data_IF_975992907950
#
_entry.id   IF_975992907950
#
_cell.length_a   1.000
_cell.length_b   1.000
_cell.length_c   1.000
_cell.angle_alpha   90.00
_cell.angle_beta   90.00
_cell.angle_gamma   90.00
#
_symmetry.space_group_name_H-M   'P 1'
#
loop_
_entity.id
_entity.type
_entity.pdbx_description
1 polymer ?
2 polymer ?
3 branched ?
4 non-polymer ?
5 non-polymer ?
6 non-polymer ?
7 water ?
#
loop_
_entity_poly.entity_id
_entity_poly.type
_entity_poly.pdbx_seq_one_letter_code
_entity_poly.pdbx_strand_id
2 'polyribonucleotide' 'GGGAUGCGUAGGAUAGGUGGGAGCCUGUGAACCCCCGCCUCCGGGUGGGGGGGAGGCGCCGGUGAAAUACCACCCUUCCC' ?
#
# COMPACT_ATOMS: atom_id res chain seq x y z
N UNK A 1 25.99 -19.71 1.10
CA UNK A 1 26.36 -20.58 0.00
C UNK A 1 25.18 -21.40 -0.54
N UNK A 2 24.29 -21.89 0.34
CA UNK A 2 23.00 -22.34 -0.20
C UNK A 2 22.20 -21.17 -0.80
N UNK A 3 20.99 -21.44 -1.26
CA UNK A 3 20.19 -20.39 -1.88
C UNK A 3 19.67 -19.45 -0.81
N UNK A 4 19.49 -19.98 0.40
CA UNK A 4 18.95 -19.20 1.51
C UNK A 4 19.83 -19.35 2.75
N UNK A 5 19.55 -18.56 3.79
CA UNK A 5 20.27 -18.69 5.04
C UNK A 5 19.54 -19.59 6.02
N UNK A 6 20.20 -19.90 7.14
CA UNK A 6 19.63 -20.83 8.10
C UNK A 6 18.34 -20.25 8.72
N UNK A 7 18.31 -18.95 8.95
CA UNK A 7 17.10 -18.28 9.43
C UNK A 7 15.90 -18.58 8.55
N UNK A 8 16.03 -18.32 7.26
CA UNK A 8 14.94 -18.56 6.34
C UNK A 8 14.56 -20.04 6.23
N UNK A 9 15.57 -20.92 6.13
CA UNK A 9 15.30 -22.35 5.98
C UNK A 9 14.50 -22.88 7.19
N UNK A 10 14.69 -22.27 8.35
CA UNK A 10 13.95 -22.66 9.55
C UNK A 10 12.48 -22.27 9.42
N UNK A 11 12.21 -21.12 8.81
CA UNK A 11 10.83 -20.68 8.60
C UNK A 11 10.08 -21.59 7.63
N UNK A 12 10.73 -21.95 6.53
CA UNK A 12 10.11 -22.73 5.47
C UNK A 12 9.45 -24.02 5.99
N UNK A 13 10.07 -24.64 6.99
CA UNK A 13 9.51 -25.87 7.56
C UNK A 13 8.19 -25.61 8.27
N UNK A 14 7.88 -24.35 8.57
CA UNK A 14 6.69 -24.03 9.35
C UNK A 14 5.43 -23.86 8.50
N UNK A 15 5.58 -23.96 7.19
CA UNK A 15 4.42 -23.83 6.30
C UNK A 15 4.21 -25.10 5.49
N UNK A 16 2.95 -25.35 5.14
CA UNK A 16 2.56 -26.48 4.30
C UNK A 16 2.18 -25.94 2.92
N UNK A 17 3.02 -26.22 1.91
CA UNK A 17 2.79 -25.76 0.53
C UNK A 17 1.52 -26.32 -0.10
N UNK A 18 1.03 -27.44 0.41
CA UNK A 18 -0.17 -28.05 -0.17
C UNK A 18 -1.45 -27.52 0.44
N UNK A 19 -1.33 -26.83 1.57
CA UNK A 19 -2.49 -26.38 2.33
C UNK A 19 -2.91 -24.96 1.93
N UNK A 20 -4.20 -24.76 1.68
CA UNK A 20 -4.70 -23.41 1.52
C UNK A 20 -5.29 -22.98 2.87
N UNK A 21 -4.67 -21.99 3.49
CA UNK A 21 -5.01 -21.60 4.85
C UNK A 21 -6.20 -20.66 4.86
N UNK A 22 -6.92 -20.64 5.99
CA UNK A 22 -7.92 -19.63 6.20
C UNK A 22 -7.22 -18.32 6.56
N UNK A 23 -7.94 -17.21 6.48
CA UNK A 23 -7.36 -15.94 6.85
C UNK A 23 -7.00 -15.96 8.34
N UNK A 24 -7.86 -16.55 9.17
CA UNK A 24 -7.59 -16.62 10.60
C UNK A 24 -6.35 -17.43 10.93
N UNK A 25 -6.14 -18.53 10.19
CA UNK A 25 -4.93 -19.35 10.35
C UNK A 25 -3.66 -18.60 9.96
N UNK A 26 -3.71 -17.90 8.82
CA UNK A 26 -2.57 -17.13 8.35
C UNK A 26 -2.25 -16.01 9.34
N UNK A 27 -3.28 -15.29 9.78
CA UNK A 27 -3.13 -14.23 10.78
C UNK A 27 -2.43 -14.72 12.05
N UNK A 28 -2.71 -15.94 12.47
CA UNK A 28 -2.08 -16.47 13.67
C UNK A 28 -0.68 -17.04 13.43
N UNK A 29 -0.44 -17.55 12.22
CA UNK A 29 0.86 -18.14 11.89
C UNK A 29 1.91 -17.07 11.61
N UNK A 30 1.45 -15.90 11.22
CA UNK A 30 2.32 -14.85 10.71
C UNK A 30 3.41 -14.46 11.73
N UNK A 31 3.10 -14.49 13.03
CA UNK A 31 4.13 -14.19 14.04
C UNK A 31 5.30 -15.18 13.97
N UNK A 32 5.03 -16.40 13.55
CA UNK A 32 6.03 -17.47 13.48
C UNK A 32 6.95 -17.31 12.27
N UNK A 33 6.50 -16.55 11.28
CA UNK A 33 7.20 -16.41 10.02
C UNK A 33 7.98 -15.11 9.97
N UNK A 34 8.13 -14.47 11.12
CA UNK A 34 8.73 -13.14 11.20
C UNK A 34 9.91 -13.14 12.15
N UNK A 35 11.11 -13.43 11.64
CA UNK A 35 12.25 -13.54 12.52
C UNK A 35 13.38 -12.62 12.11
N UNK A 36 13.07 -11.64 11.27
CA UNK A 36 14.06 -10.61 10.93
C UNK A 36 14.31 -9.73 12.15
N UNK A 37 15.34 -8.90 12.08
CA UNK A 37 15.67 -8.03 13.20
C UNK A 37 15.00 -6.66 13.08
N UNK A 38 13.71 -6.68 12.80
CA UNK A 38 12.88 -5.49 12.81
C UNK A 38 11.44 -5.94 12.76
N UNK A 39 10.51 -5.02 12.88
CA UNK A 39 9.12 -5.40 12.83
C UNK A 39 8.72 -5.55 11.36
N UNK A 40 8.49 -6.78 10.94
CA UNK A 40 8.25 -7.06 9.52
C UNK A 40 6.86 -6.66 9.06
N UNK A 41 6.77 -6.17 7.83
CA UNK A 41 5.48 -5.82 7.26
C UNK A 41 4.78 -7.10 6.77
N UNK A 42 3.48 -7.18 6.98
CA UNK A 42 2.67 -8.28 6.46
C UNK A 42 2.11 -7.89 5.10
N UNK A 43 2.20 -8.80 4.14
CA UNK A 43 1.81 -8.47 2.77
C UNK A 43 0.77 -9.43 2.24
N UNK A 44 -0.12 -8.94 1.39
CA UNK A 44 -1.08 -9.78 0.69
C UNK A 44 -0.80 -9.71 -0.81
N UNK A 45 -0.75 -10.88 -1.44
CA UNK A 45 -0.46 -10.98 -2.87
C UNK A 45 -1.61 -11.68 -3.57
N UNK A 46 -2.09 -11.11 -4.66
CA UNK A 46 -3.12 -11.79 -5.45
C UNK A 46 -2.74 -11.85 -6.92
N UNK A 47 -2.90 -13.04 -7.51
CA UNK A 47 -2.84 -13.21 -8.96
C UNK A 47 -4.26 -13.04 -9.51
N UNK A 48 -4.46 -12.05 -10.38
CA UNK A 48 -5.80 -11.61 -10.76
C UNK A 48 -6.26 -12.17 -12.11
N UNK A 49 -7.55 -12.50 -12.20
CA UNK A 49 -8.14 -12.92 -13.45
C UNK A 49 -8.50 -11.72 -14.30
N UNK A 50 -7.47 -10.99 -14.75
CA UNK A 50 -7.67 -9.85 -15.66
C UNK A 50 -6.72 -9.98 -16.83
N UNK A 51 -6.94 -9.17 -17.86
CA UNK A 51 -5.95 -8.99 -18.92
C UNK A 51 -5.27 -7.66 -18.63
N UNK A 52 -4.01 -7.70 -18.14
CA UNK A 52 -3.37 -6.46 -17.71
C UNK A 52 -3.06 -5.53 -18.89
N UNK A 53 -3.17 -6.06 -20.10
CA UNK A 53 -2.85 -5.30 -21.30
C UNK A 53 -3.91 -4.24 -21.65
N UNK A 54 -5.12 -4.39 -21.10
CA UNK A 54 -6.19 -3.46 -21.45
C UNK A 54 -6.58 -2.57 -20.27
N UNK A 55 -6.76 -1.29 -20.58
CA UNK A 55 -7.03 -0.27 -19.58
C UNK A 55 -8.31 -0.55 -18.80
N UNK A 56 -9.32 -1.08 -19.47
CA UNK A 56 -10.60 -1.29 -18.79
C UNK A 56 -10.62 -2.56 -17.92
N UNK A 57 -9.47 -3.22 -17.80
CA UNK A 57 -9.29 -4.32 -16.85
C UNK A 57 -8.18 -4.04 -15.84
N UNK A 58 -7.73 -2.79 -15.78
CA UNK A 58 -6.85 -2.36 -14.69
C UNK A 58 -7.57 -2.41 -13.37
N UNK A 59 -6.84 -2.74 -12.32
CA UNK A 59 -7.39 -2.71 -10.96
C UNK A 59 -6.63 -1.69 -10.18
N UNK A 60 -7.28 -0.58 -9.86
CA UNK A 60 -6.63 0.48 -9.12
C UNK A 60 -7.62 1.06 -8.12
N UNK A 61 -7.17 1.25 -6.88
CA UNK A 61 -8.03 1.75 -5.85
C UNK A 61 -7.28 2.04 -4.57
N UNK A 62 -8.02 2.44 -3.54
CA UNK A 62 -7.45 2.69 -2.23
C UNK A 62 -8.29 2.01 -1.19
N UNK A 63 -7.76 1.91 0.01
CA UNK A 63 -8.53 1.34 1.08
C UNK A 63 -7.94 1.82 2.39
N UNK A 64 -8.82 2.16 3.31
CA UNK A 64 -8.42 2.51 4.65
C UNK A 64 -8.36 1.25 5.50
N UNK A 65 -7.15 0.80 5.83
CA UNK A 65 -6.99 -0.39 6.66
C UNK A 65 -7.56 -0.12 8.05
N UNK A 66 -8.46 -0.99 8.52
CA UNK A 66 -9.11 -0.79 9.82
C UNK A 66 -8.11 -0.48 10.95
N UNK A 67 -6.96 -1.13 10.97
CA UNK A 67 -6.02 -0.96 12.06
C UNK A 67 -4.69 -0.40 11.59
N UNK A 68 -4.70 0.20 10.40
CA UNK A 68 -3.54 0.89 9.88
C UNK A 68 -2.38 0.04 9.39
N UNK A 69 -1.26 0.71 9.11
CA UNK A 69 -0.08 0.12 8.51
C UNK A 69 0.95 -0.30 9.55
N UNK A 70 0.82 0.26 10.75
CA UNK A 70 1.78 0.00 11.81
C UNK A 70 3.15 0.58 11.57
N UNK A 71 3.21 1.78 11.00
CA UNK A 71 4.49 2.43 10.78
C UNK A 71 4.29 3.91 10.53
N UNK A 72 5.29 4.71 10.87
CA UNK A 72 5.26 6.15 10.60
C UNK A 72 5.19 6.35 9.10
N UNK A 73 4.50 7.40 8.69
CA UNK A 73 4.46 7.77 7.28
C UNK A 73 4.83 9.24 7.17
N UNK A 74 5.98 9.53 6.59
CA UNK A 74 6.42 10.92 6.43
C UNK A 74 5.69 11.53 5.26
N UNK A 75 4.82 12.50 5.55
CA UNK A 75 3.96 13.09 4.54
C UNK A 75 4.42 14.51 4.20
N UNK A 76 4.74 14.73 2.92
CA UNK A 76 5.05 16.06 2.42
C UNK A 76 3.78 16.64 1.84
N UNK A 77 3.37 17.81 2.32
CA UNK A 77 2.16 18.47 1.81
C UNK A 77 2.54 19.75 1.08
N UNK A 78 1.99 19.91 -0.13
CA UNK A 78 2.22 21.09 -0.94
C UNK A 78 0.94 21.92 -1.05
N UNK A 79 0.98 23.14 -0.52
CA UNK A 79 -0.24 23.94 -0.39
C UNK A 79 0.03 25.43 -0.54
N UNK A 80 -1.03 26.22 -0.48
CA UNK A 80 -0.94 27.67 -0.51
C UNK A 80 -1.97 28.28 0.43
N UNK A 81 -1.74 29.53 0.85
CA UNK A 81 -2.71 30.26 1.65
C UNK A 81 -2.90 29.69 3.04
N UNK A 82 -4.15 29.72 3.51
CA UNK A 82 -4.50 29.27 4.86
C UNK A 82 -4.23 27.78 5.03
N UNK A 83 -4.20 27.07 3.90
CA UNK A 83 -4.04 25.61 3.89
C UNK A 83 -2.64 25.16 4.32
N UNK A 84 -1.65 26.03 4.15
CA UNK A 84 -0.30 25.76 4.63
C UNK A 84 -0.33 25.52 6.13
N UNK A 85 -0.96 26.44 6.86
CA UNK A 85 -1.12 26.30 8.30
C UNK A 85 -1.98 25.08 8.64
N UNK A 86 -3.03 24.84 7.85
CA UNK A 86 -3.85 23.64 8.03
C UNK A 86 -3.00 22.38 7.95
N UNK A 87 -2.17 22.26 6.90
CA UNK A 87 -1.31 21.11 6.73
C UNK A 87 -0.31 20.98 7.89
N UNK A 88 0.23 22.11 8.33
CA UNK A 88 1.19 22.11 9.43
C UNK A 88 0.54 21.59 10.71
N UNK A 89 -0.58 22.19 11.09
CA UNK A 89 -1.24 21.82 12.35
C UNK A 89 -1.87 20.42 12.30
N UNK A 90 -2.06 19.88 11.11
CA UNK A 90 -2.58 18.52 10.96
C UNK A 90 -1.45 17.49 11.00
N UNK A 91 -0.22 17.99 11.12
CA UNK A 91 0.93 17.15 11.41
C UNK A 91 1.71 16.60 10.23
N UNK A 92 1.56 17.22 9.05
CA UNK A 92 2.39 16.85 7.92
C UNK A 92 3.85 17.06 8.29
N UNK A 93 4.71 16.12 7.90
CA UNK A 93 6.12 16.22 8.28
C UNK A 93 6.80 17.40 7.60
N UNK A 94 6.42 17.65 6.36
CA UNK A 94 6.93 18.81 5.63
C UNK A 94 5.77 19.54 4.96
N UNK A 95 5.77 20.87 5.06
CA UNK A 95 4.78 21.67 4.32
C UNK A 95 5.48 22.82 3.60
N UNK A 96 5.35 22.87 2.27
CA UNK A 96 5.98 23.91 1.49
C UNK A 96 5.15 24.33 0.29
N UNK A 97 5.69 25.28 -0.48
CA UNK A 97 5.04 25.74 -1.69
C UNK A 97 5.99 25.64 -2.88
N UNK A 98 6.21 26.77 -3.55
CA UNK A 98 7.07 26.83 -4.73
C UNK A 98 8.46 26.25 -4.43
N UNK A 99 9.04 26.67 -3.32
CA UNK A 99 10.41 26.30 -3.00
C UNK A 99 10.57 24.81 -2.67
N UNK A 100 9.54 24.18 -2.09
CA UNK A 100 9.66 22.76 -1.80
C UNK A 100 9.52 21.97 -3.11
N UNK A 101 8.77 22.51 -4.07
CA UNK A 101 8.71 21.92 -5.39
C UNK A 101 10.12 21.87 -5.95
N UNK A 102 10.78 23.02 -5.91
CA UNK A 102 12.16 23.14 -6.33
C UNK A 102 13.08 22.10 -5.68
N UNK A 103 12.92 21.93 -4.37
CA UNK A 103 13.77 21.02 -3.62
C UNK A 103 13.60 19.56 -4.11
N UNK A 104 12.36 19.14 -4.30
CA UNK A 104 12.08 17.79 -4.82
C UNK A 104 12.66 17.63 -6.22
N UNK A 105 12.54 18.69 -7.01
CA UNK A 105 13.05 18.73 -8.38
C UNK A 105 14.56 18.39 -8.45
N UNK A 106 15.30 18.79 -7.41
CA UNK A 106 16.75 18.56 -7.38
C UNK A 106 17.16 17.26 -6.68
N UNK A 107 16.17 16.41 -6.41
CA UNK A 107 16.46 15.05 -5.99
C UNK A 107 16.24 14.72 -4.52
N UNK A 108 15.56 15.61 -3.79
CA UNK A 108 15.21 15.34 -2.40
C UNK A 108 14.04 14.36 -2.35
N UNK A 109 14.21 13.27 -1.60
CA UNK A 109 13.27 12.14 -1.68
C UNK A 109 12.86 11.57 -0.33
N UNK A 110 13.27 12.25 0.75
CA UNK A 110 13.13 11.68 2.08
C UNK A 110 11.73 11.85 2.68
N UNK A 111 10.76 11.21 2.05
CA UNK A 111 9.38 11.23 2.49
C UNK A 111 8.69 10.00 1.93
N UNK A 112 7.52 9.67 2.46
CA UNK A 112 6.85 8.43 2.07
C UNK A 112 5.58 8.66 1.25
N UNK A 113 5.02 9.86 1.33
CA UNK A 113 3.82 10.22 0.56
C UNK A 113 3.81 11.70 0.24
N UNK A 114 3.22 12.07 -0.88
CA UNK A 114 3.04 13.47 -1.23
C UNK A 114 1.56 13.80 -1.41
N UNK A 115 1.09 14.83 -0.72
CA UNK A 115 -0.27 15.31 -0.91
C UNK A 115 -0.27 16.77 -1.32
N UNK A 116 -1.38 17.25 -1.87
CA UNK A 116 -1.41 18.61 -2.39
C UNK A 116 -2.82 19.16 -2.51
N UNK A 117 -2.96 20.46 -2.42
CA UNK A 117 -4.23 21.11 -2.72
C UNK A 117 -4.38 21.22 -4.23
N UNK A 118 -5.62 21.38 -4.72
CA UNK A 118 -5.82 21.46 -6.18
C UNK A 118 -5.12 22.69 -6.78
N UNK A 119 -5.17 23.81 -6.06
CA UNK A 119 -4.69 25.09 -6.58
C UNK A 119 -3.17 25.19 -6.66
N UNK A 120 -2.48 24.08 -6.37
CA UNK A 120 -1.03 23.99 -6.56
C UNK A 120 -0.68 22.86 -7.53
N UNK A 121 -1.66 22.01 -7.84
CA UNK A 121 -1.42 20.82 -8.66
C UNK A 121 -1.00 21.11 -10.10
N UNK A 122 -1.42 22.27 -10.61
CA UNK A 122 -0.96 22.71 -11.92
C UNK A 122 0.56 22.72 -11.96
N UNK A 123 1.15 23.46 -11.02
CA UNK A 123 2.61 23.57 -10.93
C UNK A 123 3.25 22.22 -10.59
N UNK A 124 2.60 21.45 -9.73
CA UNK A 124 3.16 20.18 -9.29
C UNK A 124 3.22 19.21 -10.45
N UNK A 125 2.15 19.17 -11.24
CA UNK A 125 2.06 18.32 -12.41
C UNK A 125 3.13 18.62 -13.44
N UNK A 126 3.19 19.87 -13.91
CA UNK A 126 4.16 20.25 -14.93
C UNK A 126 5.61 20.06 -14.49
N UNK A 127 5.95 20.54 -13.30
CA UNK A 127 7.33 20.50 -12.84
C UNK A 127 7.73 19.14 -12.27
N UNK A 128 6.87 18.55 -11.44
CA UNK A 128 7.25 17.33 -10.73
C UNK A 128 6.75 16.06 -11.38
N UNK A 129 5.84 16.19 -12.35
CA UNK A 129 5.26 15.04 -13.01
C UNK A 129 6.32 14.05 -13.46
N UNK A 130 7.36 14.58 -14.07
CA UNK A 130 8.45 13.78 -14.60
C UNK A 130 9.19 13.00 -13.52
N UNK A 131 9.31 13.59 -12.34
CA UNK A 131 10.20 13.06 -11.31
C UNK A 131 9.48 12.26 -10.22
N UNK A 132 8.19 12.49 -10.06
CA UNK A 132 7.39 11.71 -9.10
C UNK A 132 6.55 10.67 -9.83
N UNK A 133 6.22 10.97 -11.09
CA UNK A 133 5.34 10.13 -11.90
C UNK A 133 5.71 8.65 -11.91
N UNK A 134 6.83 8.30 -12.55
CA UNK A 134 7.41 6.95 -12.56
C UNK A 134 7.92 6.45 -11.19
N UNK A 135 7.28 6.89 -10.12
CA UNK A 135 7.58 6.38 -8.79
C UNK A 135 6.27 6.33 -8.02
N UNK A 136 5.21 6.78 -8.69
CA UNK A 136 3.85 6.72 -8.18
C UNK A 136 3.54 7.75 -7.10
N UNK A 137 4.44 8.70 -6.92
CA UNK A 137 4.33 9.66 -5.81
C UNK A 137 3.55 10.90 -6.18
N UNK A 138 3.19 11.05 -7.44
CA UNK A 138 2.47 12.24 -7.87
C UNK A 138 1.08 12.28 -7.26
N UNK A 139 0.77 13.35 -6.51
CA UNK A 139 -0.56 13.48 -5.92
C UNK A 139 -1.62 13.43 -7.02
N UNK A 140 -2.86 13.14 -6.64
CA UNK A 140 -3.87 12.74 -7.60
C UNK A 140 -5.15 12.38 -6.87
N UNK A 141 -6.26 13.07 -7.24
CA UNK A 141 -7.57 12.94 -6.59
C UNK A 141 -8.11 11.51 -6.56
N UNK A 142 -7.68 10.69 -7.52
CA UNK A 142 -7.94 9.25 -7.53
C UNK A 142 -7.48 8.55 -6.25
N UNK A 143 -6.25 8.84 -5.83
CA UNK A 143 -5.64 8.17 -4.68
C UNK A 143 -6.02 8.84 -3.35
N UNK A 144 -6.86 9.88 -3.41
CA UNK A 144 -7.23 10.62 -2.20
C UNK A 144 -6.11 11.51 -1.68
N UNK A 145 -5.15 11.78 -2.54
CA UNK A 145 -3.98 12.56 -2.14
C UNK A 145 -4.04 14.01 -2.62
N UNK A 146 -5.19 14.42 -3.17
CA UNK A 146 -5.43 15.80 -3.61
C UNK A 146 -6.80 16.33 -3.16
N UNK A 147 -6.81 17.49 -2.52
CA UNK A 147 -8.03 18.09 -2.04
C UNK A 147 -7.78 19.31 -1.18
N UNK A 148 -8.84 20.07 -0.91
CA UNK A 148 -8.70 21.27 -0.09
C UNK A 148 -8.86 20.93 1.39
N UNK A 149 -9.36 19.72 1.65
CA UNK A 149 -9.40 19.18 3.00
C UNK A 149 -8.05 18.53 3.29
N UNK A 150 -7.00 19.32 3.13
CA UNK A 150 -5.65 18.79 3.16
C UNK A 150 -5.35 18.23 4.55
N UNK A 151 -5.97 18.80 5.58
CA UNK A 151 -5.81 18.30 6.95
C UNK A 151 -6.33 16.87 7.07
N UNK A 152 -7.53 16.66 6.57
CA UNK A 152 -8.17 15.36 6.63
C UNK A 152 -7.38 14.33 5.81
N UNK A 153 -6.85 14.76 4.66
CA UNK A 153 -6.08 13.85 3.80
C UNK A 153 -4.77 13.40 4.47
N UNK A 154 -4.07 14.33 5.10
CA UNK A 154 -2.86 14.00 5.84
C UNK A 154 -3.13 13.00 6.97
N UNK A 155 -4.23 13.17 7.69
CA UNK A 155 -4.56 12.23 8.77
C UNK A 155 -4.95 10.84 8.22
N UNK A 156 -5.64 10.81 7.09
CA UNK A 156 -6.04 9.54 6.47
C UNK A 156 -4.85 8.74 5.98
N UNK A 157 -3.85 9.42 5.43
CA UNK A 157 -2.68 8.73 4.94
C UNK A 157 -1.80 8.23 6.11
N UNK A 158 -1.64 9.04 7.16
CA UNK A 158 -0.96 8.60 8.37
C UNK A 158 -1.67 7.41 9.03
N UNK A 159 -2.98 7.32 8.80
CA UNK A 159 -3.77 6.25 9.39
C UNK A 159 -3.80 5.00 8.51
N UNK A 160 -2.98 4.98 7.46
CA UNK A 160 -2.85 3.78 6.64
C UNK A 160 -3.90 3.66 5.56
N UNK A 161 -4.17 4.75 4.87
CA UNK A 161 -4.97 4.65 3.66
C UNK A 161 -4.01 4.29 2.53
N UNK A 162 -4.02 3.03 2.11
CA UNK A 162 -3.10 2.56 1.07
C UNK A 162 -3.71 2.63 -0.32
N UNK A 163 -2.85 2.71 -1.32
CA UNK A 163 -3.28 2.55 -2.70
C UNK A 163 -2.82 1.18 -3.21
N UNK A 164 -3.57 0.61 -4.15
CA UNK A 164 -3.16 -0.64 -4.77
C UNK A 164 -3.42 -0.56 -6.25
N UNK A 165 -2.51 -1.14 -7.03
CA UNK A 165 -2.58 -1.08 -8.48
C UNK A 165 -1.93 -2.34 -9.05
N UNK A 166 -2.65 -3.12 -9.86
CA UNK A 166 -2.06 -4.33 -10.42
C UNK A 166 -0.79 -3.99 -11.19
N UNK A 167 0.14 -4.94 -11.28
CA UNK A 167 1.31 -4.73 -12.12
C UNK A 167 1.03 -5.25 -13.51
N UNK A 168 1.97 -5.01 -14.43
CA UNK A 168 1.78 -5.34 -15.84
C UNK A 168 1.65 -6.84 -16.08
N UNK A 169 2.03 -7.65 -15.11
CA UNK A 169 1.91 -9.10 -15.30
C UNK A 169 0.54 -9.63 -14.86
N UNK A 170 -0.25 -8.81 -14.19
CA UNK A 170 -1.56 -9.24 -13.75
C UNK A 170 -1.61 -9.63 -12.28
N UNK A 171 -0.54 -9.33 -11.54
CA UNK A 171 -0.52 -9.56 -10.08
C UNK A 171 -0.76 -8.26 -9.29
N UNK A 172 -1.20 -8.39 -8.04
CA UNK A 172 -1.35 -7.20 -7.21
C UNK A 172 -0.87 -7.45 -5.78
N UNK A 173 -0.37 -6.42 -5.12
CA UNK A 173 0.34 -6.59 -3.84
C UNK A 173 0.09 -5.41 -2.92
N UNK A 174 -0.04 -5.65 -1.61
CA UNK A 174 -0.16 -4.53 -0.70
C UNK A 174 0.34 -4.87 0.71
N UNK A 175 0.88 -3.86 1.41
CA UNK A 175 1.17 -4.01 2.84
C UNK A 175 -0.14 -3.93 3.65
N UNK A 176 -0.28 -4.73 4.70
CA UNK A 176 -1.53 -4.73 5.46
C UNK A 176 -1.33 -4.69 6.97
N UNK A 177 -0.14 -4.31 7.41
CA UNK A 177 0.14 -4.24 8.82
C UNK A 177 1.54 -4.72 9.19
N UNK A 178 1.73 -5.07 10.44
CA UNK A 178 2.99 -5.53 10.96
C UNK A 178 2.83 -6.88 11.66
N UNK A 179 3.86 -7.69 11.65
CA UNK A 179 3.76 -9.05 12.19
C UNK A 179 3.70 -9.05 13.72
N UNK A 180 3.89 -7.89 14.33
CA UNK A 180 3.71 -7.71 15.77
C UNK A 180 2.26 -7.45 16.11
N UNK A 181 1.42 -7.21 15.10
CA UNK A 181 0.00 -6.94 15.32
C UNK A 181 -0.67 -8.11 16.02
N UNK A 182 -1.73 -7.82 16.80
CA UNK A 182 -2.60 -8.93 17.23
C UNK A 182 -3.21 -9.64 16.02
N UNK A 183 -3.26 -10.99 16.03
CA UNK A 183 -3.77 -11.73 14.88
C UNK A 183 -5.15 -11.30 14.41
N UNK A 184 -6.08 -11.00 15.32
CA UNK A 184 -7.41 -10.59 14.89
C UNK A 184 -7.36 -9.27 14.14
N UNK A 185 -6.42 -8.40 14.50
CA UNK A 185 -6.29 -7.12 13.82
C UNK A 185 -5.72 -7.32 12.43
N UNK A 186 -4.74 -8.22 12.30
CA UNK A 186 -4.23 -8.60 11.00
C UNK A 186 -5.35 -9.13 10.11
N UNK A 187 -6.16 -10.02 10.66
CA UNK A 187 -7.24 -10.62 9.88
C UNK A 187 -8.21 -9.55 9.36
N UNK A 188 -8.60 -8.62 10.24
CA UNK A 188 -9.46 -7.48 9.87
C UNK A 188 -8.87 -6.75 8.67
N UNK A 189 -7.56 -6.46 8.74
CA UNK A 189 -6.87 -5.71 7.71
C UNK A 189 -6.82 -6.48 6.40
N UNK A 190 -6.48 -7.77 6.47
CA UNK A 190 -6.46 -8.63 5.29
C UNK A 190 -7.83 -8.65 4.59
N UNK A 191 -8.87 -8.95 5.35
CA UNK A 191 -10.22 -8.99 4.81
C UNK A 191 -10.66 -7.67 4.20
N UNK A 192 -10.22 -6.58 4.80
CA UNK A 192 -10.58 -5.27 4.28
C UNK A 192 -9.89 -5.01 2.94
N UNK A 193 -8.65 -5.45 2.82
CA UNK A 193 -7.94 -5.24 1.57
C UNK A 193 -8.58 -6.11 0.48
N UNK A 194 -8.90 -7.35 0.82
CA UNK A 194 -9.55 -8.26 -0.13
C UNK A 194 -10.91 -7.71 -0.55
N UNK A 195 -11.66 -7.20 0.41
CA UNK A 195 -12.94 -6.55 0.13
C UNK A 195 -12.80 -5.40 -0.88
N UNK A 196 -11.79 -4.56 -0.69
CA UNK A 196 -11.59 -3.40 -1.56
C UNK A 196 -11.17 -3.86 -2.95
N UNK A 197 -10.28 -4.83 -2.95
CA UNK A 197 -9.81 -5.44 -4.16
C UNK A 197 -11.00 -5.98 -4.98
N UNK A 198 -11.83 -6.83 -4.36
CA UNK A 198 -12.97 -7.41 -5.06
C UNK A 198 -13.97 -6.36 -5.55
N UNK A 199 -14.11 -5.26 -4.82
CA UNK A 199 -14.97 -4.15 -5.23
C UNK A 199 -14.43 -3.45 -6.48
N UNK A 200 -13.17 -3.70 -6.81
CA UNK A 200 -12.62 -3.13 -8.04
C UNK A 200 -12.44 -4.15 -9.15
N UNK A 201 -13.12 -5.29 -9.07
CA UNK A 201 -13.08 -6.26 -10.15
C UNK A 201 -13.62 -5.63 -11.43
N UNK A 202 -12.85 -5.73 -12.54
CA UNK A 202 -13.33 -5.14 -13.80
C UNK A 202 -14.58 -5.86 -14.33
N UNK A 203 -15.53 -5.07 -14.81
CA UNK A 203 -16.78 -5.57 -15.36
C UNK A 203 -16.57 -6.71 -16.35
N UNK A 204 -15.63 -6.55 -17.25
CA UNK A 204 -15.43 -7.50 -18.33
C UNK A 204 -14.39 -8.58 -18.07
N UNK A 205 -13.84 -8.61 -16.86
CA UNK A 205 -12.85 -9.61 -16.48
C UNK A 205 -13.39 -11.03 -16.60
N UNK A 206 -12.58 -11.90 -17.21
CA UNK A 206 -12.92 -13.28 -17.48
C UNK A 206 -12.54 -14.24 -16.34
N UNK A 207 -13.45 -15.13 -15.96
CA UNK A 207 -13.12 -16.21 -15.06
C UNK A 207 -12.99 -15.80 -13.61
N UNK A 208 -12.34 -16.63 -12.82
CA UNK A 208 -12.15 -16.35 -11.40
C UNK A 208 -11.28 -15.09 -11.21
N UNK A 209 -11.73 -14.17 -10.37
CA UNK A 209 -11.00 -12.92 -10.19
C UNK A 209 -9.73 -13.12 -9.37
N UNK A 210 -9.88 -13.71 -8.18
CA UNK A 210 -8.72 -13.99 -7.35
C UNK A 210 -8.24 -15.40 -7.65
N UNK A 211 -7.29 -15.52 -8.60
CA UNK A 211 -6.81 -16.83 -9.03
C UNK A 211 -5.99 -17.49 -7.92
N UNK A 212 -5.25 -16.67 -7.19
CA UNK A 212 -4.52 -17.14 -6.02
C UNK A 212 -4.30 -15.96 -5.08
N UNK A 213 -4.33 -16.24 -3.78
CA UNK A 213 -4.04 -15.20 -2.79
C UNK A 213 -3.08 -15.75 -1.75
N UNK A 214 -2.06 -14.95 -1.40
CA UNK A 214 -1.01 -15.32 -0.46
C UNK A 214 -0.78 -14.25 0.60
N UNK A 215 -0.37 -14.69 1.78
CA UNK A 215 0.06 -13.81 2.85
C UNK A 215 1.52 -14.13 3.18
N UNK A 216 2.33 -13.10 3.38
CA UNK A 216 3.72 -13.30 3.68
C UNK A 216 4.22 -12.17 4.57
N UNK A 217 5.44 -12.30 5.05
CA UNK A 217 6.12 -11.28 5.83
C UNK A 217 7.34 -10.77 5.05
N UNK A 218 7.88 -9.61 5.42
CA UNK A 218 8.91 -8.93 4.60
C UNK A 218 10.08 -9.84 4.20
N UNK A 219 10.56 -10.66 5.13
CA UNK A 219 11.67 -11.56 4.82
C UNK A 219 11.36 -13.04 5.05
N UNK A 220 10.08 -13.40 5.10
CA UNK A 220 9.72 -14.77 5.39
C UNK A 220 9.05 -15.44 4.21
N UNK A 221 8.70 -16.73 4.37
CA UNK A 221 8.00 -17.50 3.33
C UNK A 221 6.54 -17.10 3.20
N UNK A 222 5.78 -17.78 2.33
CA UNK A 222 4.38 -17.41 2.14
C UNK A 222 3.43 -18.52 2.54
N UNK A 223 2.18 -18.14 2.79
CA UNK A 223 1.11 -19.13 2.86
C UNK A 223 0.00 -18.74 1.91
N UNK A 224 -0.49 -19.71 1.16
CA UNK A 224 -1.62 -19.48 0.29
C UNK A 224 -2.89 -19.46 1.13
N UNK A 225 -3.82 -18.57 0.79
CA UNK A 225 -5.02 -18.44 1.62
C UNK A 225 -6.29 -18.45 0.83
N UNK A 226 -7.35 -18.83 1.54
CA UNK A 226 -8.71 -18.74 1.04
C UNK A 226 -9.21 -17.32 1.28
N UNK A 227 -9.36 -16.55 0.20
CA UNK A 227 -9.77 -15.14 0.32
C UNK A 227 -11.19 -15.00 0.86
N UNK A 228 -11.94 -16.10 0.83
CA UNK A 228 -13.31 -16.06 1.27
C UNK A 228 -13.48 -16.85 2.57
N UNK A 229 -12.62 -16.50 3.53
CA UNK A 229 -12.62 -17.09 4.86
C UNK A 229 -12.47 -15.99 5.89
X LIG C 1 13.48 1.79 -0.40
X LIG C 1 14.60 0.83 -0.79
X LIG C 1 15.87 1.61 -1.11
X LIG C 1 15.55 2.64 -2.18
X LIG C 1 14.46 3.56 -1.62
X LIG C 1 14.14 4.73 -2.55
X LIG C 1 14.85 -0.09 0.25
X LIG C 1 16.88 0.73 -1.55
X LIG C 1 16.71 3.32 -2.57
X LIG C 1 13.30 2.79 -1.41
X LIG C 1 14.45 4.36 -3.88
X LIG C 2 12.48 0.95 2.29
X LIG C 2 12.75 2.37 1.82
X LIG C 2 13.20 3.23 3.00
X LIG C 2 12.76 4.63 2.54
X LIG C 2 11.50 4.36 1.72
X LIG C 2 11.41 5.24 0.46
X LIG C 2 11.24 0.90 2.96
X LIG C 2 13.79 2.38 0.85
X LIG C 2 14.59 3.14 3.19
X LIG C 2 12.49 5.46 3.65
X LIG C 2 11.56 3.00 1.34
X LIG C 2 11.17 4.43 -0.68
X LIG D 1 19.07 -24.05 0.27
X LIG D 1 19.98 -23.94 -0.87
X LIG D 1 19.56 -25.09 1.16
X LIG D 1 19.02 -22.78 0.99
X LIG D 1 17.74 -24.43 -0.22
X LIG E 1 -5.08 -20.37 -12.75
X LIG E 1 -4.93 -21.36 -13.83
X LIG E 1 -3.87 -20.33 -11.95
X LIG E 1 -5.33 -19.04 -13.33
X LIG E 1 -6.22 -20.76 -11.91
X LIG F 1 -8.79 20.16 9.56
X LIG F 1 -9.37 19.40 8.77
X LIG F 1 -7.97 19.61 10.34
X LIG F 1 -9.06 21.64 9.57
X LIG G 1 2.84 11.07 13.60
X LIG G 1 4.08 10.95 13.63
X LIG G 1 2.39 11.67 12.59
X LIG G 1 1.93 10.54 14.68
X LIG H 1 18.19 7.45 -23.68
X LIG H 1 18.14 7.13 -25.11
X LIG H 1 18.53 6.25 -22.91
X LIG H 1 19.19 8.49 -23.43
X LIG H 1 16.87 7.94 -23.25
X LIG I 1 9.96 -9.58 -20.71
X LIG I 1 9.98 -10.18 -22.05
X LIG I 1 10.92 -10.28 -19.86
X LIG I 1 10.33 -8.16 -20.82
X LIG I 1 8.62 -9.68 -20.11
X LIG J 1 15.62 -20.29 -22.49
X LIG J 1 17.00 -20.54 -22.21
X LIG J 1 17.83 -19.26 -22.35
X LIG J 1 17.45 -18.56 -23.57
X LIG J 1 16.03 -18.33 -23.85
X LIG J 1 15.37 -19.70 -23.77
X LIG J 1 18.40 -17.52 -23.97
X LIG J 1 17.71 -16.17 -23.80
X LIG J 1 18.83 -14.95 -23.96
X LIG J 1 20.13 -15.37 -23.35
X LIG J 1 18.36 -13.71 -23.27
X LIG J 1 18.99 -14.71 -25.42
X LIG K 1 31.71 -23.66 -20.43
X LIG K 1 31.28 -24.15 -19.35
X LIG K 1 32.59 -22.76 -20.31
X LIG K 1 31.23 -24.11 -21.77
X LIG L 1 24.85 -7.50 11.61
X LIG L 1 25.53 -8.51 11.29
X LIG L 1 24.91 -6.54 10.81
X LIG L 1 24.00 -7.46 12.85
#
# INVERSE_FOLDING_TARGET
MPKHGKRYRALLEKVDPNKIYTIDEAAHLVKELATAKFDETVEVHAKLGIDPRRSDQNVRGTVSLPHGLGKQVRVLAIAKGEKIKEAEEAGADYVGGEEIIQKILDGWMDFDAVVATPDVMGAVGSKLGRILGPRGLLPNPKAGTVGFNIGEIIREIKAGRIEFRNDKTGAIHAPVGKASFPPEKLADNIRAFIRALEAHKPEGAKGTFLRSVYVTTTLGPSVRINPHS
GLC C1 C2 C3 C4 C5 C6 O2 O3 O4 O5 O6
FRU C1 C2 C3 C4 C5 C6 O1 O2 O3 O4 O5 O6
SO4 S O1 O2 O3 O4
SO4 S O1 O2 O3 O4
ACT C O OXT CH3
ACT C O OXT CH3
SO4 S O1 O2 O3 O4
SO4 S O1 O2 O3 O4
MES O1 C2 C3 N4 C5 C6 C7 C8 S O1S O2S O3S
ACT C O OXT CH3
ACT C O OXT CH3
#
